data_IF_395340039913
#
_entry.id   IF_395340039913
#
_cell.length_a   1.000
_cell.length_b   1.000
_cell.length_c   1.000
_cell.angle_alpha   90.00
_cell.angle_beta   90.00
_cell.angle_gamma   90.00
#
_symmetry.space_group_name_H-M   'P 1'
#
loop_
_entity.id
_entity.type
_entity.pdbx_description
1 polymer ?
#
# COMPACT_ATOMS: atom_id res chain seq x y z
N UNK A 1 5.50 14.11 9.95
CA UNK A 1 6.03 13.25 8.67
C UNK A 1 5.08 12.68 8.45
N UNK A 2 4.34 12.84 6.73
CA UNK A 2 3.15 11.87 6.52
C UNK A 2 4.15 11.00 5.51
N UNK A 3 3.57 9.49 5.90
CA UNK A 3 4.22 8.73 5.34
C UNK A 3 2.98 7.66 4.63
N UNK A 4 2.94 7.79 3.40
CA UNK A 4 1.85 7.51 2.42
C UNK A 4 2.34 6.06 1.86
N UNK A 5 1.80 4.88 1.52
CA UNK A 5 1.73 3.94 1.11
C UNK A 5 0.55 3.70 -0.04
N UNK A 6 0.85 3.19 -1.34
CA UNK A 6 -0.03 3.04 -1.84
C UNK A 6 0.50 1.96 -2.47
N UNK A 7 -0.54 0.60 -2.12
CA UNK A 7 -0.45 -1.28 -2.63
C UNK A 7 -1.30 -0.84 -3.82
N UNK A 8 -0.53 -1.70 -5.37
CA UNK A 8 -1.04 -1.91 -6.02
C UNK A 8 -0.99 -3.49 -6.81
N UNK A 9 -1.89 -3.71 -7.87
CA UNK A 9 -1.20 -4.93 -8.17
C UNK A 9 -0.75 -5.85 -8.26
N UNK A 10 0.82 -4.89 -9.45
CA UNK A 10 1.80 -5.42 -10.07
C UNK A 10 2.94 -5.03 -9.73
N UNK A 11 3.79 -5.57 -9.80
CA UNK A 11 5.49 -4.75 -9.44
C UNK A 11 5.80 -3.92 -10.66
N UNK A 12 5.23 -4.23 -11.92
CA UNK A 12 5.47 -2.87 -12.51
C UNK A 12 4.79 -1.55 -12.42
N UNK A 13 3.60 -1.35 -12.05
CA UNK A 13 2.86 -0.40 -11.49
C UNK A 13 3.52 0.41 -10.18
N UNK A 14 3.92 -0.57 -9.44
CA UNK A 14 4.78 0.32 -8.73
C UNK A 14 5.69 0.74 -8.53
N UNK A 15 6.33 0.30 -9.66
CA UNK A 15 7.93 0.95 -10.13
C UNK A 15 7.62 2.37 -11.07
N UNK A 16 6.48 2.29 -11.46
CA UNK A 16 6.08 3.63 -12.41
C UNK A 16 5.71 4.36 -11.12
N UNK A 17 4.92 4.26 -10.33
CA UNK A 17 4.34 4.85 -9.11
C UNK A 17 5.68 5.51 -8.34
N UNK A 18 6.82 4.59 -7.85
CA UNK A 18 7.77 5.39 -7.07
C UNK A 18 8.58 6.55 -7.84
N UNK A 19 8.95 6.14 -9.60
CA UNK A 19 9.58 6.84 -10.39
C UNK A 19 8.63 8.26 -10.47
N UNK A 20 7.04 8.28 -10.58
CA UNK A 20 6.37 9.51 -10.78
C UNK A 20 5.99 10.64 -9.34
N UNK A 21 6.12 9.32 -8.14
CA UNK A 21 5.93 10.35 -7.00
C UNK A 21 7.59 10.39 -6.39
N UNK A 22 8.94 10.56 -6.96
CA UNK A 22 9.99 10.31 -6.29
C UNK A 22 10.02 11.85 -6.42
N UNK A 23 10.12 12.53 -7.27
CA UNK A 23 9.81 14.21 -7.44
C UNK A 23 9.20 15.06 -6.22
N UNK A 24 8.09 14.25 -5.47
CA UNK A 24 7.08 14.94 -5.03
C UNK A 24 7.07 14.37 -2.84
N UNK A 25 8.35 13.60 -3.08
CA UNK A 25 9.12 13.23 -1.52
C UNK A 25 9.85 14.32 -1.66
N UNK A 26 9.82 14.55 0.18
CA UNK A 26 10.45 15.80 0.31
C UNK A 26 10.59 15.57 2.28
N UNK A 27 11.12 16.62 2.88
CA UNK A 27 11.57 16.31 4.46
C UNK A 27 10.29 16.06 5.24
N UNK A 28 8.81 16.79 4.63
CA UNK A 28 7.63 16.63 5.09
C UNK A 28 6.48 15.07 5.01
N UNK A 29 6.80 15.06 3.75
CA UNK A 29 6.05 14.22 3.14
C UNK A 29 6.61 12.83 2.56
N UNK A 30 6.07 11.35 2.49
CA UNK A 30 6.90 10.24 1.72
C UNK A 30 5.75 9.49 1.53
N UNK A 31 6.17 9.14 -0.09
CA UNK A 31 5.42 8.49 -0.90
C UNK A 31 6.22 6.86 -1.03
N UNK A 32 5.76 5.89 -1.35
CA UNK A 32 6.28 4.47 -1.27
C UNK A 32 5.06 3.97 -2.29
N UNK A 33 5.29 3.20 -2.89
CA UNK A 33 4.53 2.08 -3.71
C UNK A 33 4.90 0.73 -3.64
N UNK A 34 4.03 -0.13 -3.44
CA UNK A 34 4.20 -1.50 -3.08
C UNK A 34 3.15 -2.15 -3.95
N UNK A 35 3.66 -3.41 -4.11
CA UNK A 35 2.63 -4.27 -5.35
C UNK A 35 2.05 -5.71 -4.29
N UNK A 36 0.78 -6.04 -4.40
CA UNK A 36 0.55 -7.32 -3.74
C UNK A 36 1.15 -8.17 -4.25
N UNK A 37 1.44 -9.00 -3.02
CA UNK A 37 2.61 -10.19 -2.45
C UNK A 37 3.98 -9.73 -2.89
N UNK A 38 4.44 -8.39 -2.48
CA UNK A 38 5.47 -7.92 -2.25
C UNK A 38 6.14 -8.11 -0.15
N UNK A 39 7.25 -9.17 -0.73
CA UNK A 39 7.32 -9.48 1.19
C UNK A 39 7.57 -7.84 1.80
N UNK A 40 7.39 -8.27 2.83
CA UNK A 40 6.43 -7.23 3.75
C UNK A 40 7.99 -6.21 4.65
N UNK A 41 9.24 -6.83 4.43
CA UNK A 41 10.25 -5.47 4.58
C UNK A 41 10.47 -4.52 4.48
N UNK A 42 9.81 -3.69 4.71
CA UNK A 42 10.54 -1.74 4.26
C UNK A 42 9.57 -0.99 4.48
N UNK A 43 8.65 -1.59 5.22
CA UNK A 43 7.30 -0.33 5.01
C UNK A 43 7.11 0.60 6.22
N UNK A 44 7.96 0.48 7.24
CA UNK A 44 8.74 1.15 8.43
C UNK A 44 10.07 2.32 7.52
N UNK A 45 9.05 3.53 6.99
CA UNK A 45 10.27 4.74 6.89
C UNK A 45 10.98 5.39 7.96
N UNK A 46 12.40 5.06 8.21
CA UNK A 46 13.28 5.22 9.24
C UNK A 46 12.29 4.93 10.94
N UNK A 47 12.03 4.04 11.43
CA UNK A 47 10.85 3.00 12.25
C UNK A 47 9.47 4.14 12.27
N UNK A 48 9.17 4.63 11.34
CA UNK A 48 7.72 5.69 10.86
C UNK A 48 6.81 4.55 10.24
N UNK A 49 6.03 3.88 10.95
CA UNK A 49 4.49 3.78 10.24
C UNK A 49 3.37 4.41 9.37
N UNK A 50 3.20 4.13 8.24
CA UNK A 50 2.55 5.04 7.26
C UNK A 50 1.14 5.49 8.27
N UNK A 51 1.18 6.94 7.67
CA UNK A 51 0.05 7.53 8.27
C UNK A 51 -1.02 7.61 7.32
N UNK A 52 -1.13 7.19 6.14
CA UNK A 52 -2.21 6.80 5.42
C UNK A 52 -1.60 5.96 4.48
N UNK A 53 -3.16 4.81 4.23
CA UNK A 53 -2.74 3.56 2.66
C UNK A 53 -3.81 3.71 1.79
N UNK A 54 -3.26 3.77 0.63
CA UNK A 54 -4.10 3.88 -0.47
C UNK A 54 -3.89 2.29 -1.06
N UNK A 55 -4.97 1.78 -1.16
CA UNK A 55 -5.89 0.41 -2.06
C UNK A 55 -5.97 0.66 -2.73
N UNK A 56 -5.36 0.43 -4.40
CA UNK A 56 -4.96 0.63 -5.90
C UNK A 56 -4.74 -0.84 -6.70
N UNK A 57 -5.66 -2.14 -5.98
CA UNK A 57 -5.36 -3.52 -6.56
C UNK A 57 -6.95 -4.08 -6.85
N UNK A 58 -6.92 -4.62 -7.68
CA UNK A 58 -8.50 -5.26 -7.97
C UNK A 58 -8.82 -6.43 -7.47
N UNK A 59 -9.68 -6.84 -7.12
CA UNK A 59 -10.29 -7.91 -6.41
C UNK A 59 -8.84 -9.29 -6.28
N UNK A 60 -8.22 -9.40 -4.90
CA UNK A 60 -7.70 -10.12 -4.80
C UNK A 60 -8.20 -12.19 -5.11
N UNK A 61 -7.69 -12.60 -6.01
CA UNK A 61 -8.15 -13.75 -6.81
C UNK A 61 -7.45 -15.18 -5.40
N UNK A 62 -6.36 -14.75 -5.63
CA UNK A 62 -5.87 -16.00 -5.21
C UNK A 62 -5.60 -16.32 -3.33
N UNK A 63 -5.70 -16.89 -2.98
CA UNK A 63 -5.50 -17.29 -1.20
C UNK A 63 -4.12 -17.04 -0.41
N UNK A 64 -3.05 -16.67 -1.66
CA UNK A 64 -1.81 -16.34 -1.41
C UNK A 64 -1.55 -14.91 -0.79
N UNK A 65 -2.79 -13.63 -2.07
CA UNK A 65 -2.79 -12.58 -1.74
C UNK A 65 -3.29 -11.96 -0.77
N UNK A 66 -4.71 -12.76 -0.58
CA UNK A 66 -5.78 -12.64 0.38
C UNK A 66 -4.89 -13.23 1.99
N UNK A 67 -4.39 -14.23 2.00
CA UNK A 67 -3.25 -14.25 3.27
C UNK A 67 -2.60 -12.98 3.30
N UNK A 68 -1.38 -12.62 2.62
CA UNK A 68 -0.72 -11.42 2.36
C UNK A 68 -1.32 -10.25 2.76
N UNK A 69 -2.51 -9.98 2.21
CA UNK A 69 -3.37 -8.71 2.49
C UNK A 69 -3.51 -8.59 4.13
N UNK A 70 -4.21 -10.06 4.35
CA UNK A 70 -4.33 -10.32 6.26
C UNK A 70 -3.31 -9.62 7.03
N UNK A 71 -2.23 -9.90 6.86
CA UNK A 71 -0.86 -9.96 7.17
C UNK A 71 -0.26 -8.17 7.26
N UNK A 72 -0.44 -8.04 6.27
CA UNK A 72 -0.06 -6.63 6.13
C UNK A 72 -1.13 -5.63 6.52
N UNK A 73 -2.61 -5.57 6.69
CA UNK A 73 -3.34 -4.96 7.19
C UNK A 73 -3.15 -4.93 8.49
N UNK A 74 -3.17 -6.39 9.16
CA UNK A 74 -2.87 -6.38 10.57
C UNK A 74 -1.60 -5.61 11.33
N UNK A 75 -0.66 -5.93 10.31
CA UNK A 75 0.58 -5.10 10.78
C UNK A 75 0.44 -3.11 10.46
N UNK A 76 -0.41 -3.23 9.48
CA UNK A 76 -0.59 -1.31 9.30
C UNK A 76 -1.12 -1.18 10.63
N UNK A 77 -1.98 -2.19 11.52
CA UNK A 77 -2.98 -1.20 12.62
C UNK A 77 -4.29 -1.26 11.88
N UNK A 78 -4.63 -1.75 11.18
CA UNK A 78 -6.30 -1.45 10.59
C UNK A 78 -6.62 -2.55 10.88
N UNK A 79 -6.70 -3.51 12.04
CA UNK A 79 -7.19 -4.56 12.01
C UNK A 79 -8.56 -4.55 12.48
N UNK A 80 -9.05 -3.22 12.93
CA UNK A 80 -10.69 -3.51 13.18
C UNK A 80 -11.31 -2.11 12.37
N UNK A 81 -10.24 -1.11 12.01
CA UNK A 81 -10.95 0.12 10.93
C UNK A 81 -10.24 -0.17 9.88
N UNK A 82 -10.14 -0.75 9.28
CA UNK A 82 -9.90 -0.99 7.71
C UNK A 82 -10.46 -0.21 6.73
N UNK A 83 -9.87 0.57 5.91
CA UNK A 83 -10.27 1.13 4.68
C UNK A 83 -11.59 0.33 3.95
N UNK A 84 -10.97 -1.03 3.75
CA UNK A 84 -11.30 -1.61 2.41
C UNK A 84 -12.59 -2.37 2.68
N UNK A 85 -13.16 -2.34 4.56
CA UNK A 85 -14.13 -2.56 4.67
C UNK A 85 -15.36 -2.11 4.06
N UNK A 86 -14.94 -0.37 3.98
CA UNK A 86 -15.44 0.76 3.68
C UNK A 86 -15.34 1.49 1.77
N UNK A 87 -14.11 0.46 1.23
CA UNK A 87 -13.67 0.97 0.18
C UNK A 87 -14.92 0.63 -0.94
N UNK A 88 -15.41 1.59 -1.68
CA UNK A 88 -15.92 1.45 -2.96
C UNK A 88 -14.77 1.25 -3.69
N UNK A 89 -14.38 -0.33 -4.52
CA UNK A 89 -14.16 -0.42 -5.33
C UNK A 89 -14.44 0.06 -6.56
N UNK A 90 -13.61 1.13 -6.85
CA UNK A 90 -13.39 1.67 -8.54
C UNK A 90 -12.97 0.68 -9.29
N UNK A 91 -13.35 0.21 -9.84
CA UNK A 91 -13.14 -0.43 -11.53
C UNK A 91 -12.25 0.15 -12.44
N UNK A 92 -11.29 0.30 -13.16
CA UNK A 92 -10.58 0.76 -13.88
C UNK A 92 -10.59 0.04 -15.02
N UNK A 93 -12.03 -0.06 -15.66
CA UNK A 93 -12.71 -0.69 -16.82
C UNK A 93 -11.51 -0.67 -18.00
#
# INVERSE_FOLDING_TARGET
MEYIVIVVDTPEQARLLESALRSLNNDRTRFQALHVGQAAVGWQFKGTRPTTVILAYSELTKDQEKKWEREVIGNLGYADGHPTRQTKWVSLL
#
